data_IF_277430666812
#
_entry.id   IF_277430666812
#
_cell.length_a   1.000
_cell.length_b   1.000
_cell.length_c   1.000
_cell.angle_alpha   90.00
_cell.angle_beta   90.00
_cell.angle_gamma   90.00
#
_symmetry.space_group_name_H-M   'P 1'
#
loop_
_entity.id
_entity.type
_entity.pdbx_description
1 polymer ?
#
# COMPACT_ATOMS: atom_id res chain seq x y z
N UNK A 1 5.20 -24.90 -18.31
CA UNK A 1 4.56 -24.38 -17.81
C UNK A 1 5.49 -24.58 -16.35
N UNK A 2 6.00 -24.17 -15.62
CA UNK A 2 6.59 -24.34 -14.26
C UNK A 2 5.65 -24.82 -13.40
N UNK A 3 4.73 -25.65 -13.01
CA UNK A 3 3.86 -26.33 -12.09
C UNK A 3 5.00 -25.51 -10.46
N UNK A 4 4.38 -24.34 -10.74
CA UNK A 4 4.00 -23.59 -9.18
C UNK A 4 3.48 -24.64 -7.89
N UNK A 5 3.64 -25.38 -7.61
CA UNK A 5 2.42 -25.88 -6.44
C UNK A 5 3.24 -25.52 -5.12
N UNK A 6 2.49 -25.18 -4.28
CA UNK A 6 2.48 -24.90 -2.92
C UNK A 6 1.98 -25.86 -1.78
N UNK A 7 3.51 -26.63 -1.09
CA UNK A 7 3.07 -27.67 -0.46
C UNK A 7 1.81 -27.64 0.40
N UNK A 8 1.23 -28.92 0.74
CA UNK A 8 -0.49 -28.77 1.33
C UNK A 8 -0.19 -28.33 2.96
N UNK A 9 1.01 -28.47 3.43
CA UNK A 9 1.27 -28.02 5.17
C UNK A 9 1.53 -26.70 5.02
N UNK A 10 2.29 -25.98 4.06
CA UNK A 10 2.16 -24.49 4.05
C UNK A 10 0.34 -23.62 3.66
N UNK A 11 0.01 -24.56 2.86
CA UNK A 11 -0.98 -24.14 2.87
C UNK A 11 -2.58 -24.43 3.99
N UNK A 12 -2.19 -25.23 4.91
CA UNK A 12 -3.13 -25.80 6.02
C UNK A 12 -2.58 -24.86 6.59
N UNK A 13 -0.93 -24.31 7.07
CA UNK A 13 -0.24 -23.44 8.13
C UNK A 13 -1.08 -21.81 7.97
N UNK A 14 -1.16 -21.62 6.39
CA UNK A 14 -1.43 -20.55 5.72
C UNK A 14 -3.23 -19.92 6.17
N UNK A 15 -3.58 -21.02 5.86
CA UNK A 15 -5.17 -21.44 5.92
C UNK A 15 -5.82 -20.98 7.30
N UNK A 16 -4.74 -21.27 8.50
CA UNK A 16 -5.46 -21.09 9.72
C UNK A 16 -4.98 -20.43 10.13
N UNK A 17 -4.14 -19.80 10.10
CA UNK A 17 -3.56 -18.17 10.22
C UNK A 17 -4.18 -16.67 9.74
N UNK A 18 -5.09 -16.97 8.65
CA UNK A 18 -5.76 -15.83 7.94
C UNK A 18 -7.09 -15.93 7.64
N UNK A 19 -7.36 -17.13 7.27
CA UNK A 19 -8.73 -17.84 6.65
C UNK A 19 -9.71 -18.52 7.24
N UNK A 20 -9.37 -19.34 8.03
CA UNK A 20 -10.35 -20.49 8.88
C UNK A 20 -11.23 -19.27 10.01
N UNK A 21 -10.04 -18.67 10.66
CA UNK A 21 -10.32 -17.63 12.05
C UNK A 21 -11.57 -16.48 11.45
N UNK A 22 -11.97 -16.73 10.14
CA UNK A 22 -12.86 -15.35 9.30
C UNK A 22 -14.40 -16.15 10.28
N UNK A 23 -15.01 -15.32 10.75
CA UNK A 23 -16.49 -15.68 11.19
C UNK A 23 -17.33 -16.33 9.56
N UNK A 24 -18.04 -17.22 10.05
CA UNK A 24 -18.59 -18.45 9.01
C UNK A 24 -20.09 -17.19 8.37
N UNK A 25 -20.55 -16.37 8.82
CA UNK A 25 -21.44 -15.41 8.06
C UNK A 25 -20.65 -14.28 7.24
N UNK A 26 -19.25 -14.30 7.51
CA UNK A 26 -18.56 -13.40 6.44
C UNK A 26 -17.52 -14.06 5.80
N UNK A 27 -17.73 -15.64 5.42
CA UNK A 27 -17.36 -16.30 4.78
C UNK A 27 -18.08 -16.35 3.26
N UNK A 28 -19.61 -16.29 3.38
CA UNK A 28 -20.15 -15.83 2.50
C UNK A 28 -19.68 -15.25 1.54
N UNK A 29 -18.64 -13.62 1.80
CA UNK A 29 -18.53 -12.56 1.49
C UNK A 29 -17.35 -12.81 0.54
N UNK A 30 -17.15 -13.38 -0.63
CA UNK A 30 -15.87 -13.92 -1.01
C UNK A 30 -15.00 -12.69 -1.49
N UNK A 31 -15.01 -11.39 -1.74
CA UNK A 31 -14.08 -10.25 -1.61
C UNK A 31 -13.44 -10.00 0.14
N UNK A 32 -14.00 -9.98 1.17
CA UNK A 32 -13.57 -10.20 2.42
C UNK A 32 -12.44 -11.61 2.33
N UNK A 33 -12.94 -12.03 2.27
CA UNK A 33 -12.00 -13.62 2.05
C UNK A 33 -10.69 -13.27 0.93
N UNK A 34 -11.12 -12.18 -0.29
CA UNK A 34 -10.02 -11.89 -1.10
C UNK A 34 -8.72 -11.24 -0.29
N UNK A 35 -9.35 -10.25 0.98
CA UNK A 35 -8.42 -9.08 1.53
C UNK A 35 -7.79 -10.38 2.86
N UNK A 36 -8.01 -11.53 2.93
CA UNK A 36 -7.40 -12.49 4.14
C UNK A 36 -6.55 -13.01 2.94
N UNK A 37 -6.76 -13.34 2.00
CA UNK A 37 -6.21 -14.17 1.12
C UNK A 37 -4.87 -13.09 0.69
N UNK A 38 -4.73 -12.13 0.54
CA UNK A 38 -4.11 -10.77 0.12
C UNK A 38 -3.27 -11.10 1.26
N UNK A 39 -3.21 -11.51 2.36
CA UNK A 39 -2.46 -11.20 3.96
C UNK A 39 -1.57 -12.56 4.04
N UNK A 40 -1.80 -13.85 3.64
CA UNK A 40 -1.55 -15.05 3.44
C UNK A 40 -0.67 -14.55 2.39
N UNK A 41 -0.81 -14.19 1.09
CA UNK A 41 0.30 -14.01 0.10
C UNK A 41 1.06 -13.30 0.36
N UNK A 42 1.39 -12.25 0.91
CA UNK A 42 2.19 -11.15 1.52
C UNK A 42 2.97 -11.92 2.41
N UNK A 43 2.65 -12.93 3.48
CA UNK A 43 3.10 -13.51 4.41
C UNK A 43 3.89 -14.78 3.76
N UNK A 44 3.64 -15.41 2.84
CA UNK A 44 4.00 -16.45 2.21
C UNK A 44 4.96 -15.65 1.38
N UNK A 45 5.22 -14.44 0.60
CA UNK A 45 6.21 -14.12 0.06
C UNK A 45 7.52 -13.74 1.20
N UNK A 46 6.71 -13.25 2.43
CA UNK A 46 7.78 -12.81 3.35
C UNK A 46 9.00 -13.63 4.19
N UNK A 47 8.04 -14.76 4.60
CA UNK A 47 8.24 -16.20 5.17
C UNK A 47 8.92 -17.25 4.68
N UNK A 48 7.98 -17.39 3.66
CA UNK A 48 8.17 -19.08 2.78
C UNK A 48 9.16 -18.51 1.66
N UNK A 49 8.92 -17.96 0.83
CA UNK A 49 9.91 -17.29 -0.01
C UNK A 49 11.09 -16.58 0.20
N UNK A 50 12.09 -17.61 1.30
CA UNK A 50 13.55 -16.78 1.07
C UNK A 50 14.31 -17.60 0.99
N UNK A 51 15.83 -17.35 0.51
CA UNK A 51 16.60 -17.73 0.28
C UNK A 51 17.29 -19.37 0.80
N UNK A 52 16.80 -19.34 2.47
CA UNK A 52 16.27 -20.42 2.80
C UNK A 52 15.89 -21.64 2.26
N UNK A 53 14.90 -21.48 1.81
CA UNK A 53 13.69 -22.27 0.85
C UNK A 53 13.56 -21.88 -0.65
N UNK A 54 14.72 -22.54 -1.01
CA UNK A 54 15.15 -22.17 -2.78
C UNK A 54 13.76 -23.01 -3.61
N UNK A 55 13.37 -23.77 -2.64
CA UNK A 55 12.01 -25.08 -3.55
C UNK A 55 10.53 -23.83 -3.37
N UNK A 56 10.86 -23.05 -2.46
CA UNK A 56 9.61 -22.07 -2.41
C UNK A 56 9.81 -21.10 -3.34
N UNK A 57 8.98 -20.79 -4.28
CA UNK A 57 9.13 -19.80 -5.35
C UNK A 57 7.98 -18.71 -5.11
N UNK A 58 8.12 -16.89 -4.97
CA UNK A 58 7.23 -16.59 -5.52
C UNK A 58 6.37 -16.83 -6.76
N UNK A 59 4.89 -16.41 -6.55
CA UNK A 59 3.45 -16.71 -7.50
C UNK A 59 3.36 -15.39 -7.40
N UNK A 60 2.23 -14.91 -8.38
CA UNK A 60 0.93 -13.95 -8.20
C UNK A 60 0.32 -13.86 -7.70
N UNK A 61 -0.59 -12.87 -7.04
CA UNK A 61 -2.00 -12.87 -6.35
C UNK A 61 -2.70 -14.04 -6.86
N UNK A 62 -2.98 -13.98 -8.31
CA UNK A 62 -3.69 -14.64 -8.66
C UNK A 62 -3.75 -16.58 -8.81
N UNK A 63 -2.00 -17.04 -8.93
CA UNK A 63 -1.65 -18.09 -8.80
C UNK A 63 -2.10 -18.47 -7.57
N UNK A 64 -1.56 -17.65 -6.60
CA UNK A 64 -1.42 -18.07 -4.86
C UNK A 64 -3.07 -18.26 -4.20
N UNK A 65 -4.17 -17.08 -4.93
CA UNK A 65 -5.80 -17.78 -4.56
C UNK A 65 -5.78 -18.46 -5.20
N UNK A 66 -5.73 -18.90 -6.38
CA UNK A 66 -6.45 -20.42 -6.78
C UNK A 66 -5.74 -21.61 -6.09
N UNK A 67 -4.63 -21.69 -5.72
CA UNK A 67 -4.27 -22.80 -4.86
C UNK A 67 -4.83 -22.62 -3.35
N UNK A 68 -4.95 -21.46 -3.00
CA UNK A 68 -5.67 -21.25 -1.78
C UNK A 68 -7.49 -21.80 -1.91
N UNK A 69 -8.20 -21.30 -2.51
CA UNK A 69 -9.25 -21.58 -3.37
C UNK A 69 -9.72 -23.55 -3.60
N UNK A 70 -8.40 -23.90 -4.19
CA UNK A 70 -8.17 -25.62 -4.51
C UNK A 70 -8.10 -26.10 -2.80
N UNK A 71 -7.56 -25.59 -2.30
CA UNK A 71 -6.93 -26.12 -0.78
C UNK A 71 -8.32 -26.22 0.11
N UNK A 72 -8.85 -25.08 0.15
CA UNK A 72 -9.95 -24.83 1.52
C UNK A 72 -11.33 -25.06 1.25
N UNK A 73 -12.07 -26.37 1.70
CA UNK A 73 -13.58 -27.32 1.18
C UNK A 73 -14.73 -26.36 0.72
N UNK A 74 -14.90 -25.11 1.69
CA UNK A 74 -15.34 -24.25 1.35
C UNK A 74 -15.59 -22.99 0.34
N UNK A 75 -14.10 -22.84 -0.20
CA UNK A 75 -13.69 -22.31 -0.82
C UNK A 75 -13.75 -22.51 -2.50
N UNK A 76 -13.89 -24.31 -2.52
CA UNK A 76 -13.59 -25.09 -3.54
C UNK A 76 -15.04 -24.87 -4.62
N UNK A 77 -16.03 -24.75 -4.27
CA UNK A 77 -16.58 -24.72 -4.97
C UNK A 77 -16.90 -23.30 -5.99
N UNK A 78 -15.63 -22.10 -5.87
CA UNK A 78 -16.04 -20.92 -6.29
C UNK A 78 -14.59 -20.63 -7.41
N UNK A 79 -13.52 -22.14 -7.81
CA UNK A 79 -12.50 -22.07 -8.35
C UNK A 79 -12.89 -21.79 -9.67
N UNK A 80 -13.72 -22.51 -10.54
CA UNK A 80 -14.51 -21.69 -11.46
C UNK A 80 -15.00 -20.48 -11.92
N UNK A 81 -14.98 -19.33 -10.91
CA UNK A 81 -15.05 -18.13 -10.98
C UNK A 81 -14.36 -16.96 -10.28
N UNK A 82 -13.05 -17.74 -10.36
CA UNK A 82 -12.30 -16.71 -9.50
C UNK A 82 -11.53 -15.27 -10.48
N UNK A 83 -11.34 -15.35 -11.26
CA UNK A 83 -10.53 -14.39 -12.14
C UNK A 83 -12.04 -13.10 -11.93
N UNK A 84 -13.47 -13.65 -11.69
CA UNK A 84 -14.30 -12.88 -11.69
C UNK A 84 -14.26 -12.37 -9.99
N UNK A 85 -14.19 -13.25 -8.84
CA UNK A 85 -14.07 -12.84 -7.64
C UNK A 85 -12.79 -11.70 -7.39
N UNK A 86 -12.18 -12.14 -8.30
CA UNK A 86 -10.82 -11.44 -7.64
C UNK A 86 -10.95 -10.20 -8.89
N UNK A 87 -11.73 -9.66 -9.78
CA UNK A 87 -11.56 -8.66 -10.59
C UNK A 87 -12.44 -7.80 -9.32
N UNK A 88 -13.84 -8.27 -9.11
CA UNK A 88 -14.76 -7.67 -7.76
C UNK A 88 -14.28 -6.67 -6.35
N UNK A 89 -12.76 -7.77 -6.44
CA UNK A 89 -12.09 -7.50 -5.07
C UNK A 89 -11.20 -6.05 -5.70
N UNK A 90 -10.46 -6.04 -6.89
CA UNK A 90 -9.74 -5.75 -7.44
C UNK A 90 -10.68 -3.88 -7.53
N UNK A 91 -11.46 -4.38 -7.50
CA UNK A 91 -12.15 -2.90 -7.63
C UNK A 91 -12.79 -2.34 -6.63
N UNK A 92 -13.21 -3.00 -5.78
CA UNK A 92 -13.57 -2.94 -4.42
C UNK A 92 -12.43 -2.57 -3.82
N UNK A 93 -11.10 -2.62 -3.74
CA UNK A 93 -9.61 -2.00 -3.34
C UNK A 93 -9.81 -0.40 -3.87
N UNK A 94 -10.07 -0.48 -4.84
CA UNK A 94 -9.67 1.03 -6.01
C UNK A 94 -10.58 1.83 -5.48
N UNK A 95 -11.77 1.64 -5.07
CA UNK A 95 -12.81 2.29 -4.49
C UNK A 95 -12.35 3.21 -2.70
N UNK A 96 -11.65 1.89 -2.23
CA UNK A 96 -11.40 2.82 -0.83
C UNK A 96 -10.83 4.06 -0.91
N UNK A 97 -10.74 5.04 -0.11
CA UNK A 97 -10.76 6.29 -0.07
C UNK A 97 -9.09 5.46 0.69
N UNK A 98 -7.96 6.89 0.23
CA UNK A 98 -6.92 6.92 0.47
C UNK A 98 -6.36 8.02 1.74
N UNK A 99 -6.14 8.21 3.09
CA UNK A 99 -5.69 9.44 3.97
C UNK A 99 -4.11 9.01 3.80
N UNK A 100 -3.27 10.55 4.18
CA UNK A 100 -2.11 10.50 4.71
C UNK A 100 -2.03 11.53 4.98
N UNK A 101 -0.42 12.20 4.45
CA UNK A 101 -0.14 13.96 5.03
C UNK A 101 0.98 14.61 4.19
N UNK A 102 1.26 15.85 3.95
CA UNK A 102 1.67 16.37 2.95
C UNK A 102 2.68 16.91 4.26
N UNK A 103 3.69 16.37 4.74
CA UNK A 103 4.69 16.58 5.78
C UNK A 103 5.40 17.58 5.24
N UNK A 104 5.85 18.96 6.00
CA UNK A 104 6.36 20.23 5.34
C UNK A 104 7.30 20.50 6.48
N UNK A 105 8.35 20.94 6.03
CA UNK A 105 9.87 21.48 6.98
C UNK A 105 9.23 22.69 8.05
N UNK A 106 10.08 23.24 8.63
CA UNK A 106 9.82 24.25 9.35
C UNK A 106 9.77 25.67 8.55
N UNK A 107 10.86 25.99 7.38
CA UNK A 107 10.59 26.87 6.77
C UNK A 107 9.42 27.09 5.16
N UNK A 108 8.90 25.91 5.46
CA UNK A 108 7.61 25.33 4.40
C UNK A 108 8.39 25.26 2.57
N UNK A 109 9.48 24.95 2.73
CA UNK A 109 10.22 24.86 1.50
C UNK A 109 10.37 23.17 1.31
N UNK A 110 10.70 22.43 1.99
CA UNK A 110 10.28 21.20 1.59
C UNK A 110 9.53 19.92 1.77
N UNK A 111 9.24 19.17 1.07
CA UNK A 111 7.96 18.26 1.84
C UNK A 111 8.57 16.64 1.78
N UNK A 112 7.84 15.77 2.89
CA UNK A 112 8.69 14.38 3.02
C UNK A 112 7.74 13.54 1.63
N UNK A 113 8.25 12.74 0.92
CA UNK A 113 7.88 12.09 0.45
C UNK A 113 8.85 10.54 0.53
N UNK A 114 8.55 9.22 0.44
CA UNK A 114 8.22 8.15 0.74
C UNK A 114 8.58 7.19 -0.99
N UNK A 115 9.54 6.41 -0.90
CA UNK A 115 10.22 5.84 -2.48
C UNK A 115 9.40 4.41 -2.15
N UNK A 116 8.54 4.10 -3.06
CA UNK A 116 7.57 1.97 -2.73
C UNK A 116 8.77 1.49 -3.50
N UNK A 117 9.18 0.04 -2.72
CA UNK A 117 9.83 -0.95 -3.75
C UNK A 117 9.47 -1.39 -5.23
N UNK A 118 8.12 -1.67 -5.05
CA UNK A 118 6.68 -1.84 -6.18
C UNK A 118 6.57 -1.05 -7.50
N UNK A 119 6.04 0.55 -6.87
CA UNK A 119 5.32 0.84 -8.14
C UNK A 119 6.86 1.53 -9.26
N UNK A 120 7.11 1.16 -9.16
CA UNK A 120 8.53 1.36 -10.28
C UNK A 120 9.09 2.30 -10.09
N UNK A 121 9.45 2.20 -8.20
CA UNK A 121 10.07 3.15 -7.32
C UNK A 121 9.64 4.57 -7.78
N UNK A 122 8.49 4.52 -7.59
CA UNK A 122 7.62 5.87 -7.70
C UNK A 122 7.88 7.17 -6.15
N UNK A 123 8.04 7.83 -5.87
CA UNK A 123 7.62 8.41 -5.06
C UNK A 123 6.56 9.51 -4.55
N UNK A 124 5.87 9.25 -3.49
CA UNK A 124 4.60 9.66 -3.36
C UNK A 124 4.53 9.98 -1.88
N UNK A 125 3.44 11.09 -1.38
CA UNK A 125 3.04 11.34 0.07
C UNK A 125 2.97 10.10 0.56
N UNK A 126 3.62 10.33 2.04
CA UNK A 126 3.19 9.36 2.93
C UNK A 126 1.38 8.83 3.16
N UNK A 127 0.82 7.38 2.73
CA UNK A 127 -0.75 7.11 2.89
C UNK A 127 -1.23 6.02 2.24
N UNK A 128 -2.31 6.15 3.15
CA UNK A 128 -2.81 4.37 2.89
C UNK A 128 -4.14 4.26 2.89
N UNK A 129 -4.49 3.38 2.22
CA UNK A 129 -6.24 3.12 2.33
C UNK A 129 -6.76 3.04 3.49
N UNK A 130 -7.87 3.73 4.37
CA UNK A 130 -8.69 3.21 5.23
C UNK A 130 -9.03 1.88 5.69
N UNK A 131 -9.01 1.76 7.12
CA UNK A 131 -9.59 0.81 6.98
C UNK A 131 -11.38 1.19 7.90
N UNK A 132 -11.83 -0.50 7.62
CA UNK A 132 -13.23 -0.37 8.41
C UNK A 132 -13.52 0.58 9.92
N UNK A 133 -14.07 1.33 9.61
CA UNK A 133 -14.87 2.14 10.98
C UNK A 133 -13.67 2.73 11.36
N UNK A 134 -12.44 3.12 10.18
CA UNK A 134 -11.56 4.00 10.81
C UNK A 134 -11.80 5.64 10.65
N UNK A 135 -11.88 6.60 11.35
CA UNK A 135 -11.57 7.80 11.30
C UNK A 135 -10.97 8.15 9.90
N UNK A 136 -10.71 9.38 9.09
CA UNK A 136 -10.06 9.41 8.08
C UNK A 136 -8.41 10.19 8.65
N UNK A 137 -8.47 11.28 9.78
CA UNK A 137 -7.68 11.85 10.42
C UNK A 137 -6.39 10.35 11.05
N UNK A 138 -7.14 9.58 11.93
CA UNK A 138 -6.54 8.03 12.27
C UNK A 138 -5.85 7.20 11.12
N UNK A 139 -6.30 7.31 10.24
CA UNK A 139 -5.75 6.21 9.10
C UNK A 139 -4.81 6.87 8.86
N UNK A 140 -4.76 8.57 8.26
CA UNK A 140 -3.42 8.99 7.88
C UNK A 140 -2.30 9.14 9.43
N UNK A 141 -2.87 9.25 10.57
CA UNK A 141 -1.80 9.23 11.17
C UNK A 141 -0.95 7.78 11.58
N UNK A 142 -1.99 6.67 11.35
CA UNK A 142 -0.97 5.45 11.03
C UNK A 142 -0.86 5.14 10.10
N UNK A 143 -1.09 5.29 8.84
CA UNK A 143 0.14 5.33 7.48
C UNK A 143 1.29 6.13 7.36
N UNK A 144 1.49 7.44 7.74
CA UNK A 144 2.10 8.23 7.87
C UNK A 144 3.39 7.93 9.37
N UNK A 145 2.73 6.91 10.07
CA UNK A 145 3.53 6.24 11.43
C UNK A 145 4.24 5.40 11.07
N UNK A 146 3.14 4.49 9.82
CA UNK A 146 4.05 2.95 9.32
C UNK A 146 4.88 2.95 8.10
N UNK A 147 4.95 4.53 6.94
CA UNK A 147 5.59 4.40 6.05
C UNK A 147 6.44 5.46 6.74
N UNK A 148 6.52 6.37 7.65
CA UNK A 148 8.12 7.07 7.97
C UNK A 148 8.45 6.60 9.30
N UNK A 149 7.80 6.28 10.19
CA UNK A 149 8.08 6.84 11.64
C UNK A 149 7.94 7.26 12.41
N UNK A 150 7.45 8.25 11.40
CA UNK A 150 6.83 9.71 12.49
C UNK A 150 5.45 9.99 13.14
N UNK A 151 5.34 10.33 14.30
CA UNK A 151 4.35 10.04 15.12
C UNK A 151 3.55 11.98 14.69
N UNK A 152 2.21 12.11 14.24
CA UNK A 152 2.02 13.28 13.88
C UNK A 152 0.83 13.13 14.10
N UNK A 153 0.19 12.79 15.50
CA UNK A 153 -1.05 12.41 16.25
C UNK A 153 -0.54 13.93 16.63
N UNK A 154 0.09 15.00 17.13
CA UNK A 154 -0.11 15.71 18.04
C UNK A 154 -0.02 17.22 16.87
N UNK A 155 -0.03 17.13 15.73
CA UNK A 155 0.33 18.49 14.72
C UNK A 155 -1.04 18.38 13.81
N UNK A 156 -1.78 17.01 13.45
CA UNK A 156 -2.29 16.76 12.62
C UNK A 156 -3.77 17.90 13.20
N UNK A 157 -4.57 18.88 11.70
CA UNK A 157 -5.79 19.69 12.07
C UNK A 157 -6.92 18.69 11.01
N UNK A 158 -7.89 18.53 11.47
CA UNK A 158 -8.44 17.90 10.69
C UNK A 158 -9.14 18.34 9.44
N UNK A 159 -9.34 19.90 9.57
CA UNK A 159 -9.98 20.92 8.95
C UNK A 159 -8.94 21.32 7.65
N UNK A 160 -7.15 20.70 8.09
CA UNK A 160 -6.44 21.26 6.97
C UNK A 160 -6.10 20.37 6.34
N UNK A 161 -6.75 20.33 4.82
CA UNK A 161 -6.61 18.79 4.15
C UNK A 161 -6.28 19.25 2.76
N UNK A 162 -5.92 18.74 1.78
CA UNK A 162 -6.19 18.73 0.43
C UNK A 162 -6.42 17.14 -0.19
N UNK A 163 -7.76 17.58 -1.03
CA UNK A 163 -8.67 16.55 -1.62
C UNK A 163 -7.83 16.34 -3.12
N UNK A 164 -7.81 14.97 -3.88
CA UNK A 164 -8.16 15.03 -4.98
C UNK A 164 -8.71 12.83 -5.39
N UNK A 165 -8.89 13.83 -6.44
CA UNK A 165 -9.87 11.76 -6.91
C UNK A 165 -8.26 11.87 -8.27
N UNK A 166 -7.50 10.66 -7.61
CA UNK A 166 -6.60 10.18 -8.79
C UNK A 166 -7.34 8.62 -9.16
N UNK A 167 -7.64 8.81 -10.54
CA UNK A 167 -8.11 7.18 -10.92
C UNK A 167 -9.26 6.36 -10.18
N UNK A 168 -10.41 7.56 -10.03
CA UNK A 168 -11.24 6.85 -9.29
C UNK A 168 -11.19 6.97 -8.04
N UNK A 169 -10.12 6.60 -7.00
CA UNK A 169 -9.33 7.17 -5.65
C UNK A 169 -9.57 8.12 -5.13
N UNK A 170 -10.80 8.38 -4.35
CA UNK A 170 -10.27 9.83 -3.26
C UNK A 170 -8.80 9.19 -2.40
N UNK A 171 -8.29 10.28 -2.23
CA UNK A 171 -7.05 10.81 -1.66
C UNK A 171 -7.22 11.61 -1.20
N UNK A 172 -6.79 12.31 0.34
CA UNK A 172 -7.04 13.03 1.29
C UNK A 172 -5.54 13.50 1.82
N UNK A 173 -4.66 14.38 1.98
CA UNK A 173 -3.44 14.46 2.45
C UNK A 173 -3.67 15.60 3.25
N UNK A 174 -3.67 15.48 4.48
CA UNK A 174 -3.61 16.26 5.86
C UNK A 174 -2.38 17.25 5.37
N UNK A 175 -2.23 18.80 6.03
CA UNK A 175 -0.85 19.41 5.84
C UNK A 175 -0.44 19.42 7.65
N UNK A 176 0.88 19.26 7.37
CA UNK A 176 1.13 19.05 8.77
C UNK A 176 2.44 19.70 8.63
N UNK A 177 2.81 21.06 9.11
CA UNK A 177 3.85 21.83 9.52
C UNK A 177 4.83 21.75 10.27
N UNK A 178 5.89 22.17 9.78
CA UNK A 178 7.20 22.58 11.53
C UNK A 178 8.05 21.31 11.68
N UNK A 179 7.63 20.67 11.00
CA UNK A 179 9.30 18.99 11.41
C UNK A 179 10.45 19.51 11.23
N UNK A 180 10.99 19.20 12.07
CA UNK A 180 12.53 19.58 11.58
C UNK A 180 13.27 18.47 10.88
N UNK A 181 13.75 19.32 9.86
CA UNK A 181 14.63 18.66 8.72
C UNK A 181 15.71 17.63 9.22
N UNK A 182 16.53 17.50 10.57
CA UNK A 182 16.89 16.24 11.10
C UNK A 182 16.50 15.51 11.80
N UNK A 183 14.82 15.07 11.72
CA UNK A 183 14.06 14.07 12.02
C UNK A 183 14.70 13.10 11.42
N UNK A 184 14.72 11.65 12.14
CA UNK A 184 15.09 10.69 11.72
C UNK A 184 13.74 9.55 11.17
N UNK A 185 13.87 9.60 9.88
CA UNK A 185 12.63 8.56 9.59
C UNK A 185 13.15 7.24 9.45
N UNK A 186 12.35 6.06 9.81
CA UNK A 186 12.57 4.81 9.89
C UNK A 186 10.74 4.42 9.46
N UNK A 187 10.73 3.55 7.91
CA UNK A 187 9.38 2.66 7.76
C UNK A 187 9.56 1.64 8.83
N UNK A 188 8.18 1.57 9.29
CA UNK A 188 7.90 0.42 9.95
C UNK A 188 7.25 -0.67 9.21
N UNK A 189 7.26 -0.87 8.38
CA UNK A 189 6.77 -2.05 6.60
C UNK A 189 7.48 -2.59 6.58
N UNK A 190 7.89 -3.76 5.89
CA UNK A 190 8.11 -4.65 5.40
C UNK A 190 8.27 -4.39 4.17
N UNK A 191 9.63 -3.87 2.98
CA UNK A 191 9.66 -4.25 1.78
C UNK A 191 7.98 -3.50 1.27
N UNK A 192 7.75 -2.28 1.88
CA UNK A 192 6.69 -1.32 1.04
C UNK A 192 7.88 -0.26 0.73
N UNK A 193 7.95 0.37 1.47
CA UNK A 193 8.97 1.85 1.53
C UNK A 193 10.39 1.75 1.74
N UNK A 194 11.23 1.70 0.46
CA UNK A 194 12.47 1.84 0.49
C UNK A 194 13.17 3.00 0.65
N UNK A 195 12.89 4.18 0.76
CA UNK A 195 13.66 5.37 1.10
C UNK A 195 12.52 6.46 1.67
N UNK A 196 13.08 6.84 2.63
CA UNK A 196 11.81 8.33 3.20
C UNK A 196 13.30 9.89 3.01
N UNK A 197 12.56 11.06 2.34
CA UNK A 197 13.42 12.25 2.00
C UNK A 197 12.27 12.85 2.07
N UNK A 198 13.18 14.28 1.94
CA UNK A 198 12.78 15.77 2.09
C UNK A 198 13.04 16.13 0.73
N UNK A 199 11.76 16.75 -0.34
CA UNK A 199 12.53 17.55 -1.32
C UNK A 199 12.01 18.63 -1.27
N UNK A 200 12.15 19.42 -2.08
CA UNK A 200 12.50 20.86 -2.47
C UNK A 200 10.49 21.17 -3.16
N UNK A 201 10.36 21.92 -2.32
CA UNK A 201 8.78 22.42 -3.56
C UNK A 201 8.81 22.60 -4.88
N UNK A 202 10.31 23.91 -5.07
CA UNK A 202 10.62 23.89 -6.15
C UNK A 202 10.90 22.96 -7.55
N UNK A 203 11.96 21.76 -6.54
CA UNK A 203 11.88 20.63 -7.63
C UNK A 203 11.12 19.74 -7.77
N UNK A 204 9.88 19.70 -7.61
CA UNK A 204 8.65 18.45 -7.68
C UNK A 204 7.83 18.98 -9.28
N UNK A 205 7.34 18.25 -10.18
CA UNK A 205 6.79 18.91 -11.49
C UNK A 205 5.59 19.22 -11.21
N UNK A 206 5.13 19.78 -11.38
CA UNK A 206 4.00 20.14 -12.15
C UNK A 206 3.25 20.12 -12.76
N UNK A 207 3.43 19.07 -13.80
CA UNK A 207 2.59 18.27 -15.08
C UNK A 207 3.56 16.98 -15.38
N UNK A 208 3.05 16.20 -15.99
CA UNK A 208 3.85 15.04 -16.50
C UNK A 208 4.78 15.60 -17.86
N UNK A 209 5.09 16.52 -17.65
CA UNK A 209 6.21 16.63 -18.96
C UNK A 209 7.12 18.16 -18.33
N UNK A 210 7.10 18.36 -17.55
CA UNK A 210 7.57 19.13 -16.44
C UNK A 210 9.07 18.38 -16.25
N UNK A 211 10.10 18.65 -16.76
CA UNK A 211 11.35 17.68 -16.73
C UNK A 211 12.24 18.72 -15.22
N UNK A 212 11.78 19.42 -14.56
CA UNK A 212 12.89 20.09 -13.52
C UNK A 212 13.30 18.90 -12.27
N UNK A 213 12.60 18.35 -11.84
CA UNK A 213 12.84 17.00 -11.61
C UNK A 213 14.20 16.23 -11.99
N UNK A 214 14.14 16.17 -12.98
CA UNK A 214 15.28 15.04 -13.76
C UNK A 214 16.16 16.09 -13.91
N UNK A 215 16.48 17.60 -14.04
CA UNK A 215 17.62 18.38 -13.78
C UNK A 215 18.02 18.22 -12.66
N UNK A 216 17.36 18.41 -11.25
CA UNK A 216 17.57 18.71 -9.97
C UNK A 216 18.02 17.26 -9.06
N UNK A 217 16.90 16.62 -9.55
CA UNK A 217 17.38 14.99 -8.82
C UNK A 217 17.38 14.11 -9.50
N UNK A 218 17.70 14.24 -10.65
CA UNK A 218 17.96 13.24 -11.43
C UNK A 218 16.86 12.11 -11.77
N UNK A 219 15.72 12.30 -11.38
CA UNK A 219 14.79 11.65 -11.23
C UNK A 219 13.31 12.07 -12.31
N UNK A 220 13.17 11.59 -13.18
CA UNK A 220 11.96 11.75 -14.14
C UNK A 220 10.70 12.19 -13.34
N UNK A 221 9.99 13.07 -14.59
CA UNK A 221 8.37 13.53 -13.68
C UNK A 221 7.55 11.83 -13.78
N UNK A 222 7.92 10.92 -14.86
CA UNK A 222 7.06 10.19 -13.64
C UNK A 222 7.17 9.47 -12.52
N UNK A 223 8.20 9.27 -12.36
CA UNK A 223 8.32 8.83 -10.74
C UNK A 223 7.67 9.67 -9.77
N UNK A 224 6.88 10.62 -10.28
CA UNK A 224 6.14 11.64 -9.65
C UNK A 224 4.74 11.86 -9.38
N UNK A 225 3.94 10.74 -10.50
CA UNK A 225 3.04 10.97 -11.02
C UNK A 225 1.84 10.99 -9.35
N UNK A 226 2.08 10.44 -8.65
CA UNK A 226 1.06 10.45 -7.15
C UNK A 226 1.09 11.86 -6.84
N UNK A 227 2.22 12.91 -6.78
CA UNK A 227 2.72 14.39 -6.21
C UNK A 227 1.73 15.01 -6.93
N UNK A 228 1.78 15.27 -8.25
CA UNK A 228 1.59 16.49 -9.10
C UNK A 228 -0.02 16.61 -9.12
N UNK A 229 -0.99 16.09 -8.23
CA UNK A 229 -2.49 16.61 -8.16
C UNK A 229 -2.45 17.87 -7.17
N UNK A 230 -0.91 17.03 -6.25
CA UNK A 230 -1.15 18.18 -4.73
C UNK A 230 -0.38 19.52 -5.06
N UNK A 231 0.44 19.31 -6.41
CA UNK A 231 2.11 20.76 -6.27
C UNK A 231 1.40 21.80 -6.83
N UNK A 232 0.15 21.78 -7.31
CA UNK A 232 -0.64 22.95 -8.01
C UNK A 232 -1.27 23.95 -7.49
#
# INVERSE_FOLDING_TARGET
MVDHSIPSDILDDLSSRFIINVPEEERKDLVRICFQIELAHWFYLDFYCTDENPKLRPCSMREFATHIFFHIPFLKPHVANIDNILEQWRDYKQNVPTFGAIVLNEDLTKVLLVQSYWAKSSWSFPKGKVNEDEDPSHCAVREVLEETGFDISNLIDENEYIESTINEQLVRLYIICGVQKDTKFQPKTRKEIKNVEWFSLADLPNNKKDMTPKVKTGVGPNAFFMVIPFVR
#
